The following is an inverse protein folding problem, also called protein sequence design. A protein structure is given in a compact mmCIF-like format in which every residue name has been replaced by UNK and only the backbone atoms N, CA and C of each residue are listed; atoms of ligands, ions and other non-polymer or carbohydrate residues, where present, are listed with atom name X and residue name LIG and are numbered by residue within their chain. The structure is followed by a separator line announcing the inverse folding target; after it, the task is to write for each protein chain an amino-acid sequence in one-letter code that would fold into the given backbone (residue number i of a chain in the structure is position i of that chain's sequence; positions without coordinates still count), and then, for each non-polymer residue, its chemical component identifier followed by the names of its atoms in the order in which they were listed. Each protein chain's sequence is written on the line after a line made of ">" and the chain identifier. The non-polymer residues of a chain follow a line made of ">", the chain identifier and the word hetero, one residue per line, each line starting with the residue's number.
data_IF_770910680006
#
_entry.id   IF_770910680006
#
_cell.length_a   1.000
_cell.length_b   1.000
_cell.length_c   1.000
_cell.angle_alpha   90.00
_cell.angle_beta   90.00
_cell.angle_gamma   90.00
#
_symmetry.space_group_name_H-M   'P 1'
#
loop_
_entity.id
_entity.type
_entity.pdbx_description
1 polymer ?
#
# COMPACT_ATOMS: atom_id res chain seq x y z
N UNK A 1 -22.26 12.16 -0.13
CA UNK A 1 -22.24 10.71 -0.36
C UNK A 1 -20.74 10.91 0.61
N UNK A 2 -20.42 9.50 1.12
CA UNK A 2 -19.64 9.61 1.42
C UNK A 2 -18.49 10.10 1.30
N UNK A 3 -17.61 10.65 1.86
CA UNK A 3 -16.29 11.04 1.26
C UNK A 3 -15.66 9.59 1.05
N UNK A 4 -15.38 8.25 -0.35
CA UNK A 4 -14.29 7.60 0.47
C UNK A 4 -13.08 7.66 0.41
N UNK A 5 -12.27 7.25 1.45
CA UNK A 5 -10.77 7.80 2.20
C UNK A 5 -10.36 6.79 1.23
N UNK A 6 -9.23 7.15 0.74
CA UNK A 6 -8.43 6.47 -0.30
C UNK A 6 -7.35 5.62 0.78
N UNK A 7 -7.63 4.26 0.61
CA UNK A 7 -6.65 3.31 1.46
C UNK A 7 -5.43 3.06 1.58
N UNK A 8 -4.77 3.41 2.08
CA UNK A 8 -2.89 2.69 2.68
C UNK A 8 -3.25 1.99 2.08
N UNK A 9 -1.67 1.75 1.04
CA UNK A 9 -1.47 0.88 -0.01
C UNK A 9 -0.62 -0.28 0.79
N UNK A 10 -0.30 0.04 2.61
CA UNK A 10 0.14 -1.49 3.35
C UNK A 10 -0.44 -2.32 3.53
N UNK A 11 0.40 -3.47 2.75
CA UNK A 11 -0.52 -4.94 2.96
C UNK A 11 0.39 -5.91 3.83
N UNK A 12 0.39 -5.51 5.12
CA UNK A 12 1.25 -6.18 5.90
C UNK A 12 2.82 -6.41 5.73
N UNK A 13 3.47 -6.28 4.89
CA UNK A 13 4.26 -6.53 4.70
C UNK A 13 5.05 -5.22 4.48
N UNK A 14 5.62 -4.98 5.86
CA UNK A 14 6.92 -4.10 5.65
C UNK A 14 8.06 -4.01 5.93
N UNK A 15 8.82 -4.45 4.88
CA UNK A 15 10.45 -4.94 4.79
C UNK A 15 10.73 -3.58 3.84
N UNK A 16 11.54 -2.90 3.87
CA UNK A 16 12.46 -2.08 3.05
C UNK A 16 13.67 -2.49 2.16
N UNK A 17 13.92 -2.92 0.74
CA UNK A 17 14.58 -3.11 -0.02
C UNK A 17 15.76 -2.36 0.45
N UNK A 18 17.31 -2.88 1.20
CA UNK A 18 18.33 -1.91 1.09
C UNK A 18 18.55 -1.51 -0.11
N UNK A 19 18.39 -2.27 -0.85
CA UNK A 19 18.86 -1.59 -2.31
C UNK A 19 18.17 -0.18 -3.21
N UNK A 20 17.04 -0.68 -3.03
CA UNK A 20 16.16 0.59 -4.01
C UNK A 20 15.62 1.65 -2.60
N UNK A 21 15.20 1.08 -0.98
CA UNK A 21 14.92 2.09 -0.40
C UNK A 21 13.08 1.77 -0.74
N UNK A 22 12.88 1.14 -1.58
CA UNK A 22 11.20 0.64 -1.28
C UNK A 22 10.91 -0.52 -0.67
N UNK A 23 9.42 -0.21 0.05
CA UNK A 23 9.34 -1.64 0.30
C UNK A 23 8.37 -2.71 -0.36
N UNK A 24 8.66 -3.88 0.35
CA UNK A 24 8.60 -4.82 -0.93
C UNK A 24 7.48 -5.22 -0.57
N UNK A 25 6.47 -5.44 0.10
CA UNK A 25 4.67 -5.44 0.01
C UNK A 25 4.31 -4.04 -1.04
N UNK A 26 4.68 -2.95 -0.79
CA UNK A 26 3.93 -1.61 -1.37
C UNK A 26 4.51 -0.64 -2.24
N UNK A 27 5.82 -0.80 -2.51
CA UNK A 27 6.43 -0.04 -3.36
C UNK A 27 6.85 1.46 -2.67
N UNK A 28 6.86 1.68 -1.42
CA UNK A 28 6.98 2.99 -1.15
C UNK A 28 8.21 3.00 -0.58
N UNK A 29 8.90 4.26 -0.79
CA UNK A 29 9.89 4.70 0.59
C UNK A 29 9.26 5.19 1.81
N UNK A 30 10.05 5.07 2.68
CA UNK A 30 10.01 5.64 4.28
C UNK A 30 9.28 7.29 4.01
N UNK A 31 9.79 7.76 3.12
CA UNK A 31 9.42 9.33 2.77
C UNK A 31 7.89 9.10 2.41
N UNK A 32 7.50 8.34 1.64
CA UNK A 32 5.96 8.46 1.33
C UNK A 32 5.50 8.01 1.86
N UNK A 33 6.16 6.69 2.91
CA UNK A 33 5.20 5.80 3.97
C UNK A 33 4.62 7.32 4.99
N UNK A 34 5.56 8.61 5.53
CA UNK A 34 5.18 9.47 6.38
C UNK A 34 4.46 10.60 6.12
N UNK A 35 4.33 10.85 4.46
CA UNK A 35 3.35 11.37 3.61
C UNK A 35 2.40 11.16 4.03
N UNK A 36 2.00 9.60 3.85
CA UNK A 36 0.86 9.07 3.98
C UNK A 36 -0.46 9.24 5.27
N UNK A 37 0.76 9.36 6.05
CA UNK A 37 0.01 9.22 7.72
C UNK A 37 -0.07 11.17 8.46
N UNK A 38 0.12 11.86 6.91
CA UNK A 38 -0.03 13.10 7.82
C UNK A 38 -1.98 13.58 7.39
N UNK A 39 -2.09 14.42 7.59
CA UNK A 39 -3.58 14.69 7.85
C UNK A 39 -3.31 15.35 6.57
N UNK A 40 -2.85 16.19 6.42
CA UNK A 40 -3.12 17.53 5.31
C UNK A 40 -2.87 16.98 3.98
N UNK A 41 -2.32 15.66 3.67
CA UNK A 41 -1.99 14.95 2.60
C UNK A 41 -3.00 14.73 1.46
N UNK A 42 -3.25 15.35 0.16
CA UNK A 42 -4.01 15.52 -0.44
C UNK A 42 -4.59 14.06 -0.90
N UNK A 43 -5.65 13.98 -1.58
CA UNK A 43 -6.65 12.60 -2.19
C UNK A 43 -5.46 12.77 -3.39
N UNK A 44 -5.38 13.74 -4.05
CA UNK A 44 -4.66 13.89 -5.51
C UNK A 44 -3.19 13.45 -4.98
N UNK A 45 -2.24 13.38 -4.42
CA UNK A 45 -1.06 12.96 -3.74
C UNK A 45 -0.62 11.60 -3.59
N UNK A 46 -2.06 10.61 -2.85
CA UNK A 46 -2.14 9.78 -2.86
C UNK A 46 -2.79 8.92 -3.77
N UNK A 47 -3.34 9.26 -4.70
CA UNK A 47 -3.74 8.63 -6.12
C UNK A 47 -2.50 8.29 -7.00
N UNK A 48 -1.97 9.51 -6.87
CA UNK A 48 -0.57 9.77 -7.69
C UNK A 48 0.19 8.63 -7.46
N UNK A 49 0.64 8.52 -5.68
CA UNK A 49 1.33 7.94 -5.63
C UNK A 49 0.97 6.32 -5.43
N UNK A 50 -0.10 6.14 -5.33
CA UNK A 50 -0.54 4.40 -6.07
C UNK A 50 -0.12 4.35 -7.32
N UNK A 51 -0.29 5.25 -7.90
CA UNK A 51 -0.24 4.83 -9.23
C UNK A 51 1.59 4.53 -9.60
N UNK A 52 2.48 5.50 -8.89
CA UNK A 52 3.87 5.35 -8.93
C UNK A 52 3.85 3.90 -9.09
N UNK A 53 3.76 3.86 -7.25
CA UNK A 53 4.26 2.59 -6.80
C UNK A 53 3.45 1.24 -7.78
N UNK A 54 2.85 1.30 -8.20
CA UNK A 54 2.15 0.17 -9.25
C UNK A 54 3.11 -0.17 -10.32
N UNK A 55 3.82 0.85 -10.63
CA UNK A 55 4.92 1.11 -11.70
C UNK A 55 6.39 0.38 -11.31
N UNK A 56 6.70 0.70 -9.82
CA UNK A 56 7.65 0.60 -9.11
C UNK A 56 7.69 -1.25 -9.23
N UNK A 57 6.73 -1.63 -8.42
CA UNK A 57 6.58 -3.25 -8.66
C UNK A 57 6.03 -3.79 -9.78
N UNK A 58 6.92 -5.04 -9.81
CA UNK A 58 6.61 -5.52 -10.84
C UNK A 58 6.42 -7.66 -10.87
N UNK A 59 6.40 -7.80 -11.92
CA UNK A 59 6.03 -9.62 -11.76
C UNK A 59 5.00 -9.66 -10.49
N UNK A 60 5.18 -10.65 -9.45
CA UNK A 60 4.41 -11.89 -8.45
C UNK A 60 4.24 -10.22 -7.63
N UNK A 61 5.24 -9.45 -7.25
CA UNK A 61 4.82 -8.53 -6.50
C UNK A 61 3.55 -7.51 -7.31
N UNK A 62 3.73 -6.85 -7.80
CA UNK A 62 2.39 -6.50 -8.55
C UNK A 62 0.91 -7.09 -8.37
N UNK A 63 1.71 -8.59 -8.70
CA UNK A 63 0.30 -8.96 -8.48
C UNK A 63 -0.52 -9.58 -7.48
N UNK A 64 0.61 -9.47 -6.04
CA UNK A 64 0.32 -9.36 -5.11
C UNK A 64 0.05 -8.55 -3.97
N UNK A 65 0.35 -6.95 -4.39
CA UNK A 65 -0.06 -5.88 -4.30
C UNK A 65 -1.43 -5.76 -4.45
N UNK A 66 -1.87 -6.02 -6.01
CA UNK A 66 -2.82 -5.92 -6.28
C UNK A 66 -3.91 -6.29 -5.70
N UNK A 67 -3.99 -7.65 -5.22
CA UNK A 67 -4.60 -8.70 -4.83
C UNK A 67 -5.23 -8.38 -3.08
N UNK A 68 -3.84 -8.13 -2.47
CA UNK A 68 -4.06 -7.44 -0.99
C UNK A 68 -4.52 -6.27 -0.53
N UNK A 69 -4.36 -5.35 -1.70
CA UNK A 69 -5.07 -3.85 -2.10
C UNK A 69 -6.48 -3.87 -1.88
N UNK A 70 -6.80 -5.23 -2.48
CA UNK A 70 -8.06 -4.79 -3.06
C UNK A 70 -9.00 -5.45 -2.09
N UNK A 71 -8.80 -6.63 -1.62
CA UNK A 71 -8.84 -7.20 -0.23
C UNK A 71 -9.01 -5.89 0.86
N UNK A 72 -7.70 -5.41 1.20
CA UNK A 72 -8.45 -4.56 1.88
C UNK A 72 -9.22 -3.61 1.90
N UNK A 73 -9.27 -2.88 0.48
CA UNK A 73 -10.36 -2.50 0.49
C UNK A 73 -11.29 -2.68 0.60
N UNK A 74 -11.86 -3.70 0.46
CA UNK A 74 -13.19 -4.35 0.55
C UNK A 74 -13.60 -5.02 1.84
N UNK A 75 -12.36 -5.26 2.83
CA UNK A 75 -12.74 -5.92 4.26
C UNK A 75 -12.16 -5.13 4.99
N UNK A 76 -11.38 -3.90 4.95
CA UNK A 76 -10.68 -3.25 5.56
C UNK A 76 -9.36 -3.87 6.52
N UNK A 77 -8.54 -5.40 5.97
CA UNK A 77 -7.35 -5.62 6.27
C UNK A 77 -6.89 -5.92 5.17
N UNK A 78 -5.59 -6.23 4.93
CA UNK A 78 -4.97 -7.23 3.87
C UNK A 78 -5.03 -8.90 3.83
N UNK A 79 -4.70 -9.74 2.81
CA UNK A 79 -4.65 -10.84 2.58
C UNK A 79 -4.03 -11.20 3.28
N UNK A 80 -2.82 -11.04 3.63
CA UNK A 80 -1.67 -10.95 4.87
C UNK A 80 -1.62 -10.93 6.01
N UNK A 81 -2.98 -9.77 6.38
CA UNK A 81 -3.22 -9.74 7.68
C UNK A 81 -4.08 -10.03 8.49
N UNK A 82 -5.24 -10.81 7.54
CA UNK A 82 -6.00 -11.95 7.87
C UNK A 82 -5.35 -13.39 8.22
N UNK A 83 -4.48 -13.64 7.12
CA UNK A 83 -3.67 -14.80 7.44
C UNK A 83 -3.31 -14.90 8.89
N UNK A 84 -2.75 -13.97 8.86
CA UNK A 84 -1.77 -13.81 10.15
C UNK A 84 -3.06 -14.08 11.64
N UNK A 85 -4.37 -13.24 11.63
CA UNK A 85 -5.10 -13.09 12.39
C UNK A 85 -5.69 -14.21 12.66
N UNK A 86 -5.67 -15.56 11.64
CA UNK A 86 -6.48 -17.00 11.55
C UNK A 86 -5.65 -17.67 11.66
N UNK A 87 -4.55 -17.43 12.05
CA UNK A 87 -3.27 -19.17 12.60
C UNK A 87 -3.21 -18.46 14.29
#
# INVERSE_FOLDING_TARGET
>A
NLKKMIISPCISICKTDPLTGYCYGCGRNNEEKKIWKLEETSDEWKKSNLSDIQVRLGGWQLESFKESYNHKVENGISLYKKKLNNE
#
